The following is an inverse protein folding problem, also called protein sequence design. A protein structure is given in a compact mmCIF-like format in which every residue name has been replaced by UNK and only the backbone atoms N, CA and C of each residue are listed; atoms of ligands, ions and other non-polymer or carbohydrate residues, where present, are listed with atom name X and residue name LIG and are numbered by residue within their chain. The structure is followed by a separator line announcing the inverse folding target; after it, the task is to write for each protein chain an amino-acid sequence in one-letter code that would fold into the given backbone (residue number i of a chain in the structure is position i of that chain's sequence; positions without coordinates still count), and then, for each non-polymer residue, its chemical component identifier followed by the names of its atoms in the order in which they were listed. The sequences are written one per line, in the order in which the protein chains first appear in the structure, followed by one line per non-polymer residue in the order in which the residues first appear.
data_IF_615365380522
#
_entry.id   IF_615365380522
#
_cell.length_a   1.000
_cell.length_b   1.000
_cell.length_c   1.000
_cell.angle_alpha   90.00
_cell.angle_beta   90.00
_cell.angle_gamma   90.00
#
_symmetry.space_group_name_H-M   'P 1'
#
loop_
_entity.id
_entity.type
_entity.pdbx_description
1 polymer ?
#
# COMPACT_ATOMS: atom_id res chain seq x y z
N UNK A 1 -16.16 -17.92 16.54
CA UNK A 1 -16.49 -16.38 15.81
C UNK A 1 -15.67 -16.34 14.64
N UNK A 2 -16.12 -16.22 13.21
CA UNK A 2 -15.17 -15.77 12.13
C UNK A 2 -14.89 -14.00 12.33
N UNK A 3 -13.46 -13.97 12.27
CA UNK A 3 -13.14 -12.89 12.52
C UNK A 3 -13.60 -12.05 11.11
N UNK A 4 -14.19 -10.77 10.93
CA UNK A 4 -14.76 -9.91 9.68
C UNK A 4 -13.31 -9.63 9.53
N UNK A 5 -12.66 -9.99 8.52
CA UNK A 5 -11.33 -9.71 7.70
C UNK A 5 -11.64 -7.83 7.06
N UNK A 6 -11.54 -6.81 8.05
CA UNK A 6 -11.75 -5.41 7.13
C UNK A 6 -10.93 -5.51 5.91
N UNK A 7 -9.38 -5.90 6.40
CA UNK A 7 -8.46 -6.02 5.18
C UNK A 7 -8.47 -7.35 4.19
N UNK A 8 -9.14 -7.04 2.92
CA UNK A 8 -9.16 -8.22 2.08
C UNK A 8 -8.81 -7.86 1.02
N UNK A 9 -7.56 -9.45 0.19
CA UNK A 9 -6.90 -8.96 -0.49
C UNK A 9 -7.20 -8.80 -1.78
N UNK A 10 -8.66 -9.24 -1.95
CA UNK A 10 -9.79 -9.24 -3.65
C UNK A 10 -9.81 -7.65 -3.65
N UNK A 11 -10.29 -6.95 -2.39
CA UNK A 11 -10.79 -5.64 -2.25
C UNK A 11 -9.67 -4.87 -2.69
N UNK A 12 -8.88 -4.79 -2.44
CA UNK A 12 -7.18 -3.76 -2.41
C UNK A 12 -6.88 -4.32 -4.08
N UNK A 13 -6.89 -5.25 -4.61
CA UNK A 13 -7.42 -5.26 -5.87
C UNK A 13 -8.27 -4.86 -7.12
N UNK A 14 -9.52 -4.98 -6.68
CA UNK A 14 -10.32 -4.09 -6.95
C UNK A 14 -10.23 -2.70 -7.21
N UNK A 15 -9.70 -1.99 -6.27
CA UNK A 15 -9.54 -0.49 -6.24
C UNK A 15 -8.32 -0.65 -6.62
N UNK A 16 -7.20 -1.24 -6.91
CA UNK A 16 -5.94 -0.87 -7.27
C UNK A 16 -6.41 -0.79 -8.72
N UNK A 17 -6.73 -1.74 -9.96
CA UNK A 17 -7.07 -1.87 -10.93
C UNK A 17 -7.87 -0.67 -11.35
N UNK A 18 -8.85 -0.51 -10.58
CA UNK A 18 -10.19 0.91 -10.75
C UNK A 18 -9.22 1.81 -10.72
N UNK A 19 -8.34 2.06 -10.23
CA UNK A 19 -7.51 3.64 -10.18
C UNK A 19 -6.21 3.55 -11.50
N UNK A 20 -6.74 2.59 -11.97
CA UNK A 20 -5.26 2.28 -13.19
C UNK A 20 -6.13 2.99 -14.58
N UNK A 21 -5.24 3.66 -15.40
CA UNK A 21 -5.67 4.36 -16.79
C UNK A 21 -6.04 3.36 -17.87
N UNK A 22 -6.96 3.34 -18.19
CA UNK A 22 -7.39 3.03 -19.75
C UNK A 22 -6.54 2.95 -20.80
N UNK A 23 -6.64 1.98 -21.77
CA UNK A 23 -6.02 2.22 -22.99
C UNK A 23 -6.09 3.71 -23.98
N UNK A 24 -7.15 3.86 -23.53
CA UNK A 24 -7.06 4.94 -24.65
C UNK A 24 -7.52 6.53 -23.68
N UNK A 25 -7.06 5.87 -22.46
CA UNK A 25 -6.94 7.63 -22.14
C UNK A 25 -5.38 8.60 -21.92
N UNK A 26 -5.49 9.78 -21.69
CA UNK A 26 -4.59 10.51 -21.82
C UNK A 26 -3.86 10.33 -20.22
N UNK A 27 -2.59 9.95 -20.62
CA UNK A 27 -1.86 9.39 -18.83
C UNK A 27 -1.23 10.85 -18.56
N UNK A 28 -1.16 11.95 -19.18
CA UNK A 28 -0.26 12.80 -18.80
C UNK A 28 0.04 13.71 -17.46
N UNK A 29 -1.48 13.39 -17.04
CA UNK A 29 -1.61 13.72 -15.43
C UNK A 29 -1.36 12.57 -14.56
N UNK A 30 -0.93 11.61 -14.60
CA UNK A 30 -0.75 10.52 -13.83
C UNK A 30 -0.08 10.68 -12.38
N UNK A 31 -0.56 10.21 -11.33
CA UNK A 31 -0.36 10.04 -10.22
C UNK A 31 0.82 8.30 -9.64
N UNK A 32 2.32 9.22 -9.61
CA UNK A 32 3.09 8.15 -9.76
C UNK A 32 3.32 7.44 -8.38
N UNK A 33 3.45 6.53 -8.40
CA UNK A 33 3.93 5.59 -7.31
C UNK A 33 4.63 4.50 -7.49
N UNK A 34 5.68 4.79 -7.01
CA UNK A 34 7.07 3.56 -6.78
C UNK A 34 6.82 2.50 -5.94
N UNK A 35 6.40 0.98 -6.82
CA UNK A 35 6.48 0.29 -5.58
C UNK A 35 8.25 -0.45 -5.76
N UNK A 36 7.92 -1.63 -5.49
CA UNK A 36 9.37 -2.87 -4.80
C UNK A 36 9.55 -2.78 -6.30
N UNK A 37 8.74 -3.82 -7.23
CA UNK A 37 8.93 -4.41 -8.67
C UNK A 37 8.89 -3.57 -9.28
N UNK A 38 7.55 -2.63 -10.03
CA UNK A 38 7.22 -1.96 -11.04
C UNK A 38 6.90 -0.45 -9.68
N UNK A 39 6.89 0.10 -11.00
CA UNK A 39 6.51 1.91 -10.84
C UNK A 39 5.30 1.98 -11.73
N UNK A 40 3.61 2.38 -10.69
CA UNK A 40 2.67 2.64 -11.33
C UNK A 40 2.02 4.39 -11.76
N UNK A 41 1.33 4.39 -12.53
CA UNK A 41 0.99 5.60 -12.84
C UNK A 41 -0.46 5.42 -12.91
N UNK A 42 -1.66 6.12 -11.53
CA UNK A 42 -2.72 6.03 -11.13
C UNK A 42 -3.63 7.15 -12.10
N UNK A 43 -4.74 7.29 -12.33
CA UNK A 43 -6.06 7.91 -12.90
C UNK A 43 -6.38 8.57 -11.72
N UNK A 44 -5.57 10.15 -11.47
CA UNK A 44 -6.02 10.91 -10.22
C UNK A 44 -7.34 11.04 -9.98
N UNK A 45 -8.40 11.26 -10.53
CA UNK A 45 -9.90 11.07 -10.13
C UNK A 45 -10.22 9.88 -9.54
N UNK A 46 -9.56 8.34 -10.14
CA UNK A 46 -10.25 6.95 -9.61
C UNK A 46 -9.58 7.25 -8.62
N UNK A 47 -8.61 7.27 -8.15
CA UNK A 47 -7.36 7.32 -7.15
C UNK A 47 -7.74 8.05 -5.99
N UNK A 48 -8.63 9.41 -6.28
CA UNK A 48 -9.18 10.13 -5.16
C UNK A 48 -10.35 9.41 -4.86
N UNK A 49 -11.40 9.19 -5.54
CA UNK A 49 -12.79 8.14 -5.79
C UNK A 49 -12.69 7.63 -3.97
N UNK A 50 -11.12 7.18 -4.17
CA UNK A 50 -11.71 5.85 -3.18
C UNK A 50 -10.05 6.06 -2.03
N UNK A 51 -9.80 7.60 -1.98
CA UNK A 51 -9.19 8.09 -0.85
C UNK A 51 -9.61 7.18 0.78
N UNK A 52 -10.81 7.45 1.50
CA UNK A 52 -11.42 7.17 2.72
C UNK A 52 -11.31 5.85 2.62
N UNK A 53 -11.25 5.14 1.17
CA UNK A 53 -11.56 3.57 1.27
C UNK A 53 -10.29 2.74 1.45
N UNK A 54 -9.18 3.43 0.79
CA UNK A 54 -7.39 2.88 0.65
C UNK A 54 -6.78 3.37 2.19
N UNK A 55 -7.61 4.57 2.96
CA UNK A 55 -7.15 5.14 4.31
C UNK A 55 -7.60 3.93 5.20
N UNK A 56 -9.16 3.73 5.15
CA UNK A 56 -9.37 2.66 6.03
C UNK A 56 -8.60 1.34 5.52
N UNK A 57 -8.08 1.02 4.96
CA UNK A 57 -7.24 -0.61 4.57
C UNK A 57 -6.32 -0.33 4.98
N UNK A 58 -5.24 0.83 5.22
CA UNK A 58 -4.09 0.58 5.75
C UNK A 58 -4.13 0.69 6.99
N UNK A 59 -5.20 1.26 7.47
CA UNK A 59 -5.44 1.57 9.20
C UNK A 59 -5.84 0.49 10.16
N UNK A 60 -5.91 -0.80 8.73
CA UNK A 60 -5.88 -2.39 9.51
C UNK A 60 -4.47 -3.14 9.35
N UNK A 61 -3.49 -2.35 9.09
CA UNK A 61 -2.16 -2.74 9.16
C UNK A 61 -1.77 -2.46 10.45
N UNK A 62 -0.46 -3.28 11.10
CA UNK A 62 -0.12 -3.33 12.11
C UNK A 62 0.06 -1.98 12.68
N UNK A 63 0.48 -1.79 13.95
CA UNK A 63 -0.02 -0.11 14.79
C UNK A 63 1.84 0.36 14.46
N UNK A 64 2.34 -0.36 14.44
CA UNK A 64 4.03 -0.24 14.17
C UNK A 64 4.07 0.29 12.64
N UNK A 65 3.41 0.60 11.60
CA UNK A 65 3.58 1.14 10.22
C UNK A 65 3.08 2.50 10.83
N UNK A 66 2.49 2.70 11.82
CA UNK A 66 1.85 4.25 12.33
C UNK A 66 2.41 5.10 12.04
N UNK A 67 2.48 6.42 11.77
CA UNK A 67 3.24 7.29 12.28
C UNK A 67 3.20 7.56 13.87
N UNK A 68 2.03 7.39 14.54
CA UNK A 68 1.52 7.92 15.84
C UNK A 68 2.30 6.26 17.07
N UNK A 69 2.48 5.21 15.86
CA UNK A 69 2.85 4.23 16.76
C UNK A 69 3.78 3.81 16.55
N UNK A 70 4.59 2.80 15.50
CA UNK A 70 5.77 2.18 15.69
C UNK A 70 6.94 3.34 15.24
N UNK A 71 6.56 4.42 13.97
CA UNK A 71 7.23 5.27 13.37
C UNK A 71 7.27 5.00 11.89
N UNK A 72 7.31 3.61 11.42
CA UNK A 72 7.26 2.65 10.50
C UNK A 72 7.90 1.64 10.86
N UNK A 73 7.34 0.48 9.52
CA UNK A 73 7.94 -1.04 9.28
C UNK A 73 8.28 -1.89 8.50
N UNK A 74 8.68 -2.99 8.21
CA UNK A 74 9.28 -3.74 7.16
C UNK A 74 7.92 -4.03 6.39
N UNK A 75 8.16 -3.81 4.96
CA UNK A 75 7.14 -4.47 4.38
C UNK A 75 6.31 -6.02 4.19
N UNK A 76 7.89 -6.60 4.86
CA UNK A 76 7.83 -7.96 5.11
C UNK A 76 6.58 -8.49 5.92
N UNK A 77 6.87 -7.17 7.21
CA UNK A 77 5.38 -7.37 8.03
C UNK A 77 3.92 -7.17 7.42
N UNK A 78 3.70 -6.81 6.25
CA UNK A 78 2.24 -6.21 6.25
C UNK A 78 1.76 -7.66 5.55
N UNK A 79 2.19 -8.66 5.43
CA UNK A 79 1.30 -9.90 5.33
C UNK A 79 -0.23 -9.97 6.42
N UNK A 80 0.20 -9.29 7.63
CA UNK A 80 -0.37 -9.21 8.43
C UNK A 80 -1.46 -7.95 9.21
N UNK A 81 -2.41 -8.17 9.96
CA UNK A 81 -3.25 -7.32 10.05
C UNK A 81 -2.82 -7.08 11.58
N UNK A 82 -3.64 -5.57 12.05
CA UNK A 82 -3.56 -5.20 13.44
C UNK A 82 -3.83 -6.11 14.60
N UNK A 83 -4.53 -7.57 14.30
CA UNK A 83 -5.39 -7.94 14.76
C UNK A 83 -4.15 -9.38 15.00
N UNK A 84 -3.09 -9.67 13.62
CA UNK A 84 -2.13 -10.40 13.76
C UNK A 84 -2.93 -11.76 12.93
N UNK A 85 -3.78 -11.47 11.85
CA UNK A 85 -4.36 -12.19 11.02
C UNK A 85 -3.71 -12.37 9.64
N UNK A 86 -3.23 -12.95 9.07
CA UNK A 86 -2.78 -13.28 7.85
C UNK A 86 -3.90 -12.80 7.04
N UNK A 87 -3.74 -11.42 6.70
CA UNK A 87 -4.91 -11.19 5.26
C UNK A 87 -4.63 -11.93 3.75
N UNK A 88 -2.74 -11.50 3.44
CA UNK A 88 -2.60 -12.06 2.07
C UNK A 88 -1.51 -13.17 1.97
N UNK A 89 -1.18 -13.55 1.70
CA UNK A 89 -0.08 -14.61 1.26
C UNK A 89 0.93 -14.40 -0.42
N UNK A 90 0.35 -12.51 -0.58
CA UNK A 90 0.69 -12.74 -1.85
C UNK A 90 2.09 -11.03 -1.45
N UNK A 91 3.09 -11.18 -1.99
CA UNK A 91 3.60 -9.57 -1.52
C UNK A 91 3.24 -8.34 -2.68
N UNK A 92 3.05 -9.06 -4.21
CA UNK A 92 2.30 -8.14 -5.11
C UNK A 92 1.11 -8.29 -4.38
N UNK A 93 0.04 -8.25 -3.20
CA UNK A 93 -0.98 -7.20 -2.42
C UNK A 93 -0.57 -5.99 -1.88
N UNK A 94 0.31 -6.72 -1.05
CA UNK A 94 0.87 -5.73 0.03
C UNK A 94 1.70 -4.72 -0.49
N UNK A 95 2.33 -4.99 -2.09
CA UNK A 95 2.48 -3.32 -2.54
C UNK A 95 1.68 -2.75 -3.48
N UNK A 96 0.63 -3.13 -3.42
CA UNK A 96 -0.59 -2.64 -4.62
C UNK A 96 -0.96 -1.76 -3.36
N UNK A 97 -1.34 -2.55 -2.23
CA UNK A 97 -1.29 -0.98 -1.21
C UNK A 97 -1.00 -0.15 -0.57
N UNK A 98 0.44 -0.59 -0.34
CA UNK A 98 1.47 0.96 -0.19
C UNK A 98 1.19 1.82 -1.80
N UNK A 99 1.00 1.06 -2.83
CA UNK A 99 1.57 2.21 -4.06
C UNK A 99 -0.04 2.57 -3.75
N UNK A 100 -0.71 2.53 -3.59
CA UNK A 100 -2.22 3.27 -3.46
C UNK A 100 -1.87 3.83 -2.49
N UNK A 101 -1.28 4.26 -1.29
CA UNK A 101 -1.23 4.69 -0.16
C UNK A 101 -0.11 6.17 0.03
N UNK A 102 0.62 5.63 -1.30
CA UNK A 102 1.95 6.61 -2.15
C UNK A 102 0.91 7.89 -2.53
N UNK A 103 0.01 6.89 -3.69
CA UNK A 103 -0.64 7.55 -4.56
C UNK A 103 -1.39 9.02 -3.68
N UNK A 104 -2.18 8.55 -2.88
CA UNK A 104 -2.56 9.45 -1.94
C UNK A 104 -1.91 10.10 -0.84
N UNK A 105 -0.84 10.46 -1.29
CA UNK A 105 -0.19 10.56 0.00
C UNK A 105 -0.12 9.78 1.23
N UNK A 106 -0.24 9.47 1.90
CA UNK A 106 -0.61 8.23 3.36
C UNK A 106 0.72 7.42 3.99
N UNK A 107 1.20 7.07 2.60
CA UNK A 107 2.37 6.36 2.88
C UNK A 107 3.75 6.48 2.19
N UNK A 108 4.68 6.42 3.04
CA UNK A 108 6.27 6.74 2.73
C UNK A 108 6.99 6.08 3.62
N UNK A 109 7.69 5.74 1.82
CA UNK A 109 8.71 4.73 1.77
C UNK A 109 10.34 5.72 2.64
N UNK A 110 10.66 5.12 3.52
CA UNK A 110 11.45 5.14 5.05
C UNK A 110 12.94 5.12 4.13
N UNK A 111 13.47 4.19 3.28
CA UNK A 111 14.57 3.82 2.70
C UNK A 111 14.73 3.85 1.13
N UNK A 112 15.49 5.00 1.20
CA UNK A 112 15.85 4.49 -0.68
C UNK A 112 16.03 3.30 -1.28
N UNK A 113 15.90 3.35 -2.12
CA UNK A 113 15.79 2.00 -2.87
C UNK A 113 17.52 1.11 -3.07
N UNK A 114 18.14 2.41 -3.41
CA UNK A 114 19.77 1.72 -3.17
C UNK A 114 20.29 0.96 -1.99
N UNK A 115 19.47 1.61 -0.80
CA UNK A 115 19.85 1.00 0.68
C UNK A 115 18.99 -0.70 0.99
N UNK A 116 17.83 -0.94 -0.01
CA UNK A 116 16.85 -1.87 0.72
C UNK A 116 18.10 -3.47 0.71
N UNK A 117 19.49 -3.35 -0.13
CA UNK A 117 19.97 -4.15 -0.49
C UNK A 117 20.67 -5.20 1.29
N UNK A 118 21.21 -3.74 2.29
CA UNK A 118 21.60 -4.32 3.41
C UNK A 118 20.13 -4.41 4.60
N UNK A 119 19.02 -4.54 4.14
CA UNK A 119 17.61 -4.63 5.01
C UNK A 119 17.12 -6.05 5.05
N UNK A 120 16.71 -6.52 6.12
CA UNK A 120 16.01 -7.70 6.10
C UNK A 120 15.19 -7.93 4.88
N UNK A 121 15.83 -9.31 3.96
CA UNK A 121 15.25 -9.86 2.77
C UNK A 121 15.08 -8.76 1.49
N UNK A 122 15.92 -7.62 2.00
CA UNK A 122 15.75 -6.85 0.92
C UNK A 122 15.27 -5.88 0.58
N UNK A 123 14.19 -5.45 1.62
CA UNK A 123 12.41 -4.93 0.71
C UNK A 123 12.67 -3.48 1.90
N UNK A 124 12.12 -2.61 1.63
CA UNK A 124 11.92 -1.24 2.51
C UNK A 124 11.33 -1.17 3.57
N UNK A 125 11.38 -0.10 4.18
CA UNK A 125 10.12 0.02 5.19
C UNK A 125 9.34 1.62 4.92
N UNK A 126 8.46 1.15 5.34
CA UNK A 126 7.27 2.58 4.84
C UNK A 126 6.59 2.72 6.77
N UNK A 127 5.88 3.99 6.53
CA UNK A 127 5.49 4.65 7.28
C UNK A 127 3.61 4.85 6.78
N UNK A 128 3.02 5.63 8.00
CA UNK A 128 1.55 5.84 7.26
C UNK A 128 1.50 6.93 8.20
N UNK A 129 0.73 8.02 7.49
CA UNK A 129 0.40 9.24 7.70
C UNK A 129 -1.03 9.57 8.19
N UNK A 130 -1.41 8.77 9.62
CA UNK A 130 -2.42 8.45 10.30
C UNK A 130 -2.77 9.41 11.40
#
# INVERSE_FOLDING_TARGET
MMSTTILDPERVNVIFLDCLFKDYEDTSNMVVAEGIVDTVGFHPERLESHRDEIEALLMELPNEFMRSGGGGWSFLNACLDKHGNQWTGLHQRMGQLFQLGIGIGKVVCLTPRNMWFALPGGMPYYVIED
#
